data_IF_194260048824
#
_entry.id   IF_194260048824
#
_cell.length_a   1.000
_cell.length_b   1.000
_cell.length_c   1.000
_cell.angle_alpha   90.00
_cell.angle_beta   90.00
_cell.angle_gamma   90.00
#
_symmetry.space_group_name_H-M   'P 1'
#
loop_
_entity.id
_entity.type
_entity.pdbx_description
1 polymer ?
#
# COMPACT_ATOMS: atom_id res chain seq x y z
N UNK A 1 -27.45 17.88 28.50
CA UNK A 1 -27.97 16.92 27.33
C UNK A 1 -27.62 17.45 25.74
N UNK A 2 -27.03 17.14 25.25
CA UNK A 2 -26.29 17.41 24.06
C UNK A 2 -27.63 17.81 22.61
N UNK A 3 -27.78 19.42 22.33
CA UNK A 3 -28.66 19.59 21.42
C UNK A 3 -28.90 19.12 20.32
N UNK A 4 -29.98 19.12 19.55
CA UNK A 4 -29.91 18.07 18.30
C UNK A 4 -29.38 18.21 17.25
N UNK A 5 -28.72 19.81 17.05
CA UNK A 5 -28.02 19.92 15.65
C UNK A 5 -26.56 19.17 15.96
N UNK A 6 -25.67 19.01 17.28
CA UNK A 6 -24.41 18.56 17.33
C UNK A 6 -24.92 16.69 17.49
N UNK A 7 -26.07 15.99 17.51
CA UNK A 7 -25.58 14.79 17.14
C UNK A 7 -26.10 14.57 15.60
N UNK A 8 -26.44 15.50 15.23
CA UNK A 8 -26.61 15.55 13.23
C UNK A 8 -25.16 15.58 12.54
N UNK A 9 -23.95 16.69 13.57
CA UNK A 9 -22.69 16.68 13.76
C UNK A 9 -21.93 15.85 13.72
N UNK A 10 -21.98 15.40 14.81
CA UNK A 10 -21.80 13.88 15.38
C UNK A 10 -21.84 12.80 13.41
N UNK A 11 -23.02 12.50 13.60
CA UNK A 11 -23.65 11.86 12.63
C UNK A 11 -22.50 11.74 11.23
N UNK A 12 -22.39 13.05 10.81
CA UNK A 12 -22.31 13.71 9.34
C UNK A 12 -20.64 13.59 9.55
N UNK A 13 -20.35 13.32 10.43
CA UNK A 13 -18.30 13.29 11.28
C UNK A 13 -18.20 11.95 10.54
N UNK A 14 -19.21 10.70 11.48
CA UNK A 14 -18.54 9.53 11.44
C UNK A 14 -18.98 8.70 9.69
N UNK A 15 -19.87 9.51 9.33
CA UNK A 15 -19.99 9.27 8.02
C UNK A 15 -19.05 9.52 7.07
N UNK A 16 -18.36 10.65 7.20
CA UNK A 16 -17.05 11.54 6.05
C UNK A 16 -16.20 10.26 6.46
N UNK A 17 -15.76 10.29 7.50
CA UNK A 17 -14.62 9.22 7.84
C UNK A 17 -14.87 8.01 7.05
N UNK A 18 -16.11 7.48 7.63
CA UNK A 18 -16.56 6.08 7.04
C UNK A 18 -16.34 5.71 5.13
N UNK A 19 -17.16 6.83 4.55
CA UNK A 19 -16.78 7.37 3.41
C UNK A 19 -15.25 7.19 2.89
N UNK A 20 -14.30 8.06 4.09
CA UNK A 20 -13.11 7.69 3.44
C UNK A 20 -12.29 6.55 3.16
N UNK A 21 -12.84 6.17 4.38
CA UNK A 21 -12.57 4.27 4.42
C UNK A 21 -12.70 3.51 3.56
N UNK A 22 -13.77 3.48 3.00
CA UNK A 22 -14.96 2.63 2.24
C UNK A 22 -14.36 3.26 0.30
N UNK A 23 -13.75 4.12 0.15
CA UNK A 23 -13.39 4.89 -0.63
C UNK A 23 -11.87 4.13 -0.96
N UNK A 24 -11.43 4.16 0.18
CA UNK A 24 -9.62 3.68 0.31
C UNK A 24 -9.82 2.11 -0.21
N UNK A 25 -10.89 1.30 0.61
CA UNK A 25 -10.84 -0.27 0.21
C UNK A 25 -11.41 -0.16 -1.29
N UNK A 26 -12.30 0.24 -2.04
CA UNK A 26 -12.82 0.65 -3.52
C UNK A 26 -11.57 1.28 -4.21
N UNK A 27 -10.91 1.65 -4.05
CA UNK A 27 -9.59 1.90 -4.48
C UNK A 27 -8.36 0.99 -4.71
N UNK A 28 -7.91 0.52 -3.63
CA UNK A 28 -7.16 -0.66 -3.17
C UNK A 28 -7.62 -1.93 -3.80
N UNK A 29 -9.05 -2.29 -3.93
CA UNK A 29 -9.62 -3.24 -4.61
C UNK A 29 -9.56 -3.38 -6.17
N UNK A 30 -10.06 -2.19 -6.48
CA UNK A 30 -9.69 -2.01 -8.35
C UNK A 30 -8.11 -2.13 -8.47
N UNK A 31 -7.09 -1.60 -7.62
CA UNK A 31 -5.95 -1.80 -8.44
C UNK A 31 -5.40 -3.03 -7.83
N UNK A 32 -6.27 -4.02 -7.47
CA UNK A 32 -5.90 -5.47 -7.56
C UNK A 32 -6.67 -6.18 -8.39
N UNK A 33 -7.92 -6.09 -8.54
CA UNK A 33 -8.41 -6.45 -9.32
C UNK A 33 -7.83 -6.58 -10.77
N UNK A 34 -7.48 -4.88 -11.53
CA UNK A 34 -6.63 -4.99 -12.64
C UNK A 34 -5.60 -5.31 -12.76
N UNK A 35 -4.45 -5.95 -12.09
CA UNK A 35 -3.14 -6.83 -12.59
C UNK A 35 -3.33 -8.24 -12.29
N UNK A 36 -5.07 -8.73 -11.52
CA UNK A 36 -5.23 -10.00 -11.84
C UNK A 36 -6.09 -10.09 -13.39
N UNK A 37 -6.53 -9.79 -13.59
CA UNK A 37 -7.26 -9.65 -14.70
C UNK A 37 -6.53 -9.33 -15.80
N UNK A 38 -5.45 -8.82 -15.78
CA UNK A 38 -4.61 -8.37 -17.10
C UNK A 38 -3.46 -9.67 -17.29
N UNK A 39 -3.30 -10.51 -16.20
CA UNK A 39 -2.64 -11.72 -16.06
C UNK A 39 -3.69 -12.90 -16.42
N UNK A 40 -4.77 -12.96 -16.27
CA UNK A 40 -5.70 -13.26 -16.55
C UNK A 40 -6.12 -13.40 -18.05
N UNK A 41 -5.82 -12.74 -18.82
CA UNK A 41 -5.74 -12.34 -20.32
C UNK A 41 -4.80 -12.52 -20.96
N UNK A 42 -3.72 -13.00 -20.72
CA UNK A 42 -2.73 -13.71 -21.24
C UNK A 42 -2.15 -13.06 -22.19
N UNK A 43 -2.27 -11.52 -23.06
CA UNK A 43 -2.22 -11.02 -23.76
C UNK A 43 -0.33 -11.34 -24.24
N UNK A 44 0.46 -11.23 -23.39
CA UNK A 44 1.89 -11.04 -23.44
C UNK A 44 3.03 -11.68 -22.62
N UNK A 45 4.30 -11.88 -23.48
CA UNK A 45 5.47 -12.46 -22.87
C UNK A 45 5.47 -12.65 -21.51
N UNK A 46 6.43 -13.65 -21.32
CA UNK A 46 5.79 -13.89 -19.85
C UNK A 46 7.54 -12.83 -19.07
N UNK A 47 8.55 -12.33 -20.12
CA UNK A 47 9.21 -11.20 -19.44
C UNK A 47 8.25 -9.96 -18.94
N UNK A 48 6.77 -9.56 -20.37
CA UNK A 48 6.36 -8.75 -20.36
C UNK A 48 5.37 -8.29 -18.83
N UNK A 49 4.90 -10.05 -18.36
CA UNK A 49 3.93 -9.94 -17.67
C UNK A 49 4.69 -10.01 -16.30
N UNK A 50 5.80 -10.17 -15.74
CA UNK A 50 6.73 -9.54 -14.59
C UNK A 50 7.17 -8.17 -14.70
N UNK A 51 7.72 -7.52 -15.67
CA UNK A 51 7.40 -6.57 -15.34
C UNK A 51 6.29 -5.87 -15.08
N UNK A 52 5.31 -5.75 -15.88
CA UNK A 52 3.70 -4.98 -15.43
C UNK A 52 3.38 -5.42 -13.93
N UNK A 53 3.71 -7.25 -13.69
CA UNK A 53 3.11 -7.27 -12.16
C UNK A 53 4.44 -6.61 -11.40
N UNK A 54 5.19 -6.61 -11.59
CA UNK A 54 6.31 -5.67 -10.64
C UNK A 54 5.67 -3.70 -10.99
N UNK A 55 5.31 -3.51 -11.68
CA UNK A 55 5.00 -1.96 -11.78
C UNK A 55 4.16 -2.01 -10.90
N UNK A 56 2.59 -3.05 -11.13
CA UNK A 56 1.85 -2.56 -9.89
C UNK A 56 1.47 -3.02 -8.95
N UNK A 57 2.75 -3.82 -8.27
CA UNK A 57 3.22 -4.33 -7.06
C UNK A 57 3.77 -2.62 -6.19
N UNK A 58 4.56 -2.56 -7.21
CA UNK A 58 4.95 -1.08 -6.39
C UNK A 58 4.11 0.09 -6.42
N UNK A 59 2.91 0.57 -7.31
CA UNK A 59 1.55 1.25 -6.87
C UNK A 59 1.14 0.58 -6.01
N UNK A 60 0.80 -0.49 -5.97
CA UNK A 60 0.00 -1.17 -5.02
C UNK A 60 0.54 -0.70 -3.10
N UNK A 61 1.84 -1.09 -3.02
CA UNK A 61 2.59 -0.67 -2.20
C UNK A 61 2.18 1.05 -1.98
N UNK A 62 2.42 1.62 -2.64
CA UNK A 62 2.00 3.05 -2.18
C UNK A 62 0.50 3.49 -1.99
N UNK A 63 -0.21 2.86 -2.51
CA UNK A 63 -1.91 2.92 -2.57
C UNK A 63 -2.28 2.36 -1.02
N UNK A 64 -1.21 1.43 -0.62
CA UNK A 64 -1.63 0.76 0.94
C UNK A 64 -1.19 1.27 1.97
N UNK A 65 -0.05 1.95 1.65
CA UNK A 65 0.52 2.95 2.67
C UNK A 65 -0.81 3.94 2.12
N UNK A 66 -0.63 4.19 1.05
CA UNK A 66 -1.99 5.73 1.28
C UNK A 66 -3.22 5.87 1.90
N UNK A 67 -3.74 4.33 2.00
CA UNK A 67 -5.18 4.42 2.64
C UNK A 67 -5.27 3.25 3.90
N UNK A 68 -4.31 2.44 4.63
CA UNK A 68 -4.19 2.00 5.27
C UNK A 68 -3.25 2.43 6.57
N UNK A 69 -2.33 3.73 6.02
CA UNK A 69 -1.43 4.60 6.95
C UNK A 69 -2.49 5.92 6.95
N UNK A 70 -3.55 5.90 6.79
CA UNK A 70 -4.45 7.00 6.76
C UNK A 70 -3.93 8.25 7.55
N UNK A 71 -3.55 9.14 6.62
CA UNK A 71 -2.99 9.97 6.68
C UNK A 71 -4.08 10.92 6.60
N UNK A 72 -5.08 10.78 8.10
CA UNK A 72 -5.94 11.70 8.13
C UNK A 72 -5.29 13.48 9.05
N UNK A 73 -5.45 14.19 7.71
CA UNK A 73 -4.47 15.56 7.81
C UNK A 73 -5.20 16.15 9.04
N UNK A 74 -6.11 15.51 9.83
CA UNK A 74 -6.76 15.64 11.45
C UNK A 74 -5.75 14.99 12.84
N UNK A 75 -5.03 14.39 12.04
CA UNK A 75 -3.60 13.66 12.89
C UNK A 75 -2.85 14.50 13.70
N UNK A 76 -2.55 14.54 14.78
CA UNK A 76 -1.20 15.43 15.52
C UNK A 76 0.01 14.87 14.71
N UNK A 77 1.04 16.06 14.13
CA UNK A 77 1.84 15.89 13.68
C UNK A 77 2.89 14.83 14.03
N UNK A 78 3.03 14.76 15.28
CA UNK A 78 3.91 13.74 15.85
C UNK A 78 3.30 12.53 15.73
N UNK A 79 2.31 12.12 16.03
CA UNK A 79 2.33 10.57 15.45
C UNK A 79 2.56 10.13 13.78
N UNK A 80 2.26 11.39 12.88
CA UNK A 80 2.57 11.20 11.56
C UNK A 80 4.23 10.90 11.22
N UNK A 81 5.18 11.72 12.01
CA UNK A 81 6.27 11.65 12.18
C UNK A 81 7.09 10.29 12.86
N UNK A 82 6.55 9.60 13.99
CA UNK A 82 6.64 8.24 14.13
C UNK A 82 6.15 6.92 12.81
N UNK A 83 5.02 7.63 12.45
CA UNK A 83 4.68 6.63 11.66
C UNK A 83 5.38 6.75 9.78
N UNK A 84 6.10 7.99 9.59
CA UNK A 84 7.24 8.20 8.39
C UNK A 84 8.51 7.40 8.68
N UNK A 85 8.75 7.48 10.24
CA UNK A 85 10.07 7.18 10.56
C UNK A 85 10.09 5.66 10.73
N UNK A 86 9.13 5.10 11.45
CA UNK A 86 9.25 3.36 11.06
C UNK A 86 8.59 2.47 9.52
N UNK A 87 7.57 3.62 8.86
CA UNK A 87 7.85 3.30 7.27
C UNK A 87 9.76 3.53 6.62
N UNK A 88 10.12 4.66 7.33
CA UNK A 88 11.48 4.55 6.69
C UNK A 88 12.49 3.38 6.93
N UNK A 89 11.95 2.55 8.16
CA UNK A 89 12.94 1.80 9.21
C UNK A 89 12.73 0.78 8.10
N UNK A 90 11.36 0.23 7.98
CA UNK A 90 11.07 -0.88 7.54
C UNK A 90 11.39 -1.02 5.48
N UNK A 91 11.37 -0.04 5.09
CA UNK A 91 11.31 0.33 3.87
C UNK A 91 13.19 -0.11 3.86
N UNK A 92 13.71 0.55 4.50
CA UNK A 92 15.68 -0.10 4.18
C UNK A 92 15.44 -1.29 4.96
N UNK A 93 15.13 -2.11 5.67
CA UNK A 93 14.91 -3.58 6.23
C UNK A 93 14.49 -4.20 5.04
N UNK A 94 13.54 -3.75 4.74
CA UNK A 94 12.90 -4.91 2.99
C UNK A 94 13.95 -4.93 1.97
N UNK A 95 14.55 -3.13 1.68
CA UNK A 95 15.57 -2.91 0.37
C UNK A 95 16.65 -4.02 0.53
N UNK A 96 17.21 -3.93 2.12
CA UNK A 96 18.36 -4.59 2.93
C UNK A 96 18.27 -5.89 2.59
N UNK A 97 17.28 -6.47 3.38
CA UNK A 97 16.74 -8.20 3.21
C UNK A 97 16.78 -8.75 1.86
N UNK A 98 16.12 -8.16 0.45
CA UNK A 98 16.66 -8.62 -0.52
C UNK A 98 17.61 -7.97 -1.29
N UNK A 99 18.23 -7.14 -0.84
CA UNK A 99 19.84 -6.94 -1.27
C UNK A 99 20.80 -7.91 -0.90
N UNK A 100 20.74 -8.28 0.40
CA UNK A 100 21.34 -9.91 0.74
C UNK A 100 21.07 -10.85 0.09
N UNK A 101 19.85 -11.09 0.33
CA UNK A 101 19.40 -12.34 -0.23
C UNK A 101 19.56 -12.18 -1.74
N UNK A 102 19.65 -11.74 -2.79
CA UNK A 102 20.27 -11.55 -3.79
C UNK A 102 21.50 -12.11 -4.49
N UNK A 103 22.48 -10.99 -3.27
CA UNK A 103 24.34 -11.08 -3.30
C UNK A 103 23.87 -12.54 -3.30
N UNK A 104 23.58 -12.61 -1.84
CA UNK A 104 23.62 -14.51 -1.46
C UNK A 104 23.39 -15.63 -2.51
N UNK A 105 22.29 -15.15 -2.90
CA UNK A 105 21.70 -16.18 -4.22
C UNK A 105 22.58 -16.01 -5.76
N UNK A 106 23.19 -15.18 -5.84
CA UNK A 106 24.04 -14.60 -6.74
C UNK A 106 25.53 -15.71 -6.83
N UNK A 107 25.92 -15.43 -5.36
CA UNK A 107 27.15 -16.03 -4.92
C UNK A 107 26.98 -17.37 -4.54
N UNK A 108 25.70 -18.19 -4.30
CA UNK A 108 25.91 -19.52 -3.87
C UNK A 108 25.37 -20.07 -5.61
N UNK A 109 24.59 -19.37 -7.03
CA UNK A 109 24.28 -19.91 -7.85
C UNK A 109 25.58 -20.28 -8.88
N UNK A 110 26.76 -19.39 -8.44
CA UNK A 110 27.85 -18.94 -8.89
C UNK A 110 29.19 -20.32 -8.68
N UNK A 111 28.55 -21.14 -7.58
CA UNK A 111 29.40 -21.88 -6.75
C UNK A 111 28.92 -23.34 -7.07
N UNK A 112 27.90 -23.70 -7.97
CA UNK A 112 27.17 -24.45 -8.56
C UNK A 112 28.12 -24.60 -9.90
N UNK A 113 29.04 -23.94 -11.01
CA UNK A 113 29.24 -24.51 -11.75
C UNK A 113 30.50 -24.12 -12.23
#
# INVERSE_FOLDING_TARGET
MPSGNEKADLKAQERREFLSYVWGLGLALALTIVPFAMVKWGAMTPLAVLAVIGVLALVQIVVHFRFFLHISFRQKREDLQLLIFSALILSIMLAGTLWIMASLGLRMGMVQN
#
